data_IF_401388876379
#
_entry.id   IF_401388876379
#
_cell.length_a   1.000
_cell.length_b   1.000
_cell.length_c   1.000
_cell.angle_alpha   90.00
_cell.angle_beta   90.00
_cell.angle_gamma   90.00
#
_symmetry.space_group_name_H-M   'P 1'
#
loop_
_entity.id
_entity.type
_entity.pdbx_description
1 polymer ?
#
# COMPACT_ATOMS: atom_id res chain seq x y z
N UNK A 1 -21.00 -3.74 -7.04
CA UNK A 1 -19.89 -4.16 -6.47
C UNK A 1 -18.73 -4.50 -7.17
N UNK A 2 -18.30 -4.19 -7.62
CA UNK A 2 -16.78 -4.39 -8.08
C UNK A 2 -15.99 -4.66 -7.04
N UNK A 3 -16.02 -6.06 -6.49
CA UNK A 3 -15.09 -6.41 -5.54
C UNK A 3 -13.92 -6.43 -6.49
N UNK A 4 -13.03 -4.96 -7.09
CA UNK A 4 -11.56 -4.82 -7.25
C UNK A 4 -10.95 -6.12 -7.00
N UNK A 5 -10.86 -6.95 -7.37
CA UNK A 5 -9.49 -8.45 -7.47
C UNK A 5 -8.37 -7.99 -7.51
N UNK A 6 -7.81 -7.04 -6.83
CA UNK A 6 -6.60 -6.38 -6.75
C UNK A 6 -5.75 -7.82 -6.08
N UNK A 7 -4.10 -7.73 -6.84
CA UNK A 7 -3.43 -9.14 -6.40
C UNK A 7 -3.12 -8.92 -5.20
N UNK A 8 -3.13 -10.00 -4.39
CA UNK A 8 -2.46 -9.97 -3.02
C UNK A 8 -1.11 -9.41 -2.48
N UNK A 9 -0.21 -9.70 -3.47
CA UNK A 9 1.22 -9.14 -3.76
C UNK A 9 1.10 -7.49 -3.61
N UNK A 10 0.02 -6.50 -4.00
CA UNK A 10 -0.37 -5.46 -3.87
C UNK A 10 -0.97 -4.93 -3.34
N UNK A 11 -1.70 -5.88 -2.73
CA UNK A 11 -2.39 -5.02 -1.36
C UNK A 11 -1.54 -5.69 -0.22
N UNK A 12 -0.76 -6.35 0.11
CA UNK A 12 0.48 -6.67 0.89
C UNK A 12 1.21 -5.41 1.06
N UNK A 13 1.88 -4.78 -0.14
CA UNK A 13 2.68 -4.37 -0.58
C UNK A 13 2.00 -2.67 0.17
N UNK A 14 0.61 -2.27 -0.21
CA UNK A 14 -0.13 -1.14 0.17
C UNK A 14 -0.15 -1.67 1.63
N UNK A 15 -0.66 -2.49 2.47
CA UNK A 15 -0.41 -2.24 4.08
C UNK A 15 1.19 -2.17 4.73
N UNK A 16 1.99 -2.95 4.15
CA UNK A 16 3.46 -2.66 4.38
C UNK A 16 3.79 -1.34 4.42
N UNK A 17 3.70 -0.36 2.89
CA UNK A 17 3.25 0.99 2.77
C UNK A 17 3.38 1.50 4.21
N UNK A 18 1.98 1.21 4.16
CA UNK A 18 1.19 2.38 5.64
C UNK A 18 2.22 2.22 6.71
N UNK A 19 2.19 0.83 7.23
CA UNK A 19 2.55 0.19 8.54
C UNK A 19 4.16 1.17 8.44
N UNK A 20 5.38 0.89 7.22
CA UNK A 20 6.54 1.58 7.54
C UNK A 20 5.94 3.51 7.02
N UNK A 21 5.07 3.82 6.62
CA UNK A 21 4.69 5.01 7.24
C UNK A 21 4.06 5.57 8.04
N UNK A 22 3.54 4.85 8.86
CA UNK A 22 3.18 5.14 10.39
C UNK A 22 4.26 5.02 11.29
N UNK A 23 5.11 3.63 11.39
CA UNK A 23 6.29 3.91 11.62
C UNK A 23 7.13 5.12 11.45
N UNK A 24 7.06 5.55 10.23
CA UNK A 24 7.77 6.74 10.38
C UNK A 24 7.83 7.88 11.26
N UNK A 25 6.07 8.08 11.07
CA UNK A 25 5.37 9.57 11.88
C UNK A 25 5.42 9.49 13.08
N UNK A 26 5.67 8.30 13.83
CA UNK A 26 6.07 7.88 15.08
C UNK A 26 7.53 8.65 15.66
N UNK A 27 8.33 9.02 14.49
CA UNK A 27 9.86 9.71 14.34
C UNK A 27 10.52 8.60 15.49
N UNK A 28 11.38 6.96 14.80
CA UNK A 28 11.85 6.25 15.81
C UNK A 28 13.13 6.43 15.25
N UNK A 29 14.08 6.15 16.53
CA UNK A 29 15.83 6.02 16.36
C UNK A 29 16.35 5.76 14.91
N UNK A 30 15.93 4.68 14.22
CA UNK A 30 15.95 4.61 13.23
C UNK A 30 15.07 4.67 11.72
N UNK A 31 15.55 5.82 11.51
CA UNK A 31 14.55 6.70 10.45
C UNK A 31 15.31 5.97 9.37
N UNK A 32 16.62 5.98 9.25
CA UNK A 32 17.06 5.46 7.78
C UNK A 32 16.36 4.26 7.10
N UNK A 33 16.53 2.94 7.45
CA UNK A 33 15.72 1.86 7.51
C UNK A 33 14.31 1.91 7.12
N UNK A 34 13.84 3.11 7.91
CA UNK A 34 12.23 2.80 7.53
C UNK A 34 12.20 3.70 6.03
N UNK A 35 13.04 4.53 6.12
CA UNK A 35 13.15 5.76 4.60
C UNK A 35 13.40 4.73 3.28
N UNK A 36 14.66 4.04 3.28
CA UNK A 36 15.01 2.83 2.72
C UNK A 36 13.50 1.53 2.37
N UNK A 37 13.05 1.21 3.01
CA UNK A 37 11.89 0.26 2.88
C UNK A 37 10.69 1.40 2.30
N UNK A 38 10.37 2.61 2.57
CA UNK A 38 9.03 3.16 2.38
C UNK A 38 9.78 3.08 0.62
N UNK A 39 10.91 3.34 0.12
CA UNK A 39 11.34 3.92 -1.02
C UNK A 39 11.25 2.54 -1.91
N UNK A 40 11.61 1.34 -1.42
CA UNK A 40 11.65 0.31 -1.94
C UNK A 40 9.82 -0.03 -2.29
N UNK A 41 9.22 -0.02 -1.16
CA UNK A 41 7.63 -0.64 -1.47
C UNK A 41 7.01 0.74 -2.37
N UNK A 42 7.63 1.91 -2.60
CA UNK A 42 7.17 2.68 -3.65
C UNK A 42 7.28 2.60 -4.76
N UNK A 43 8.25 2.36 -5.05
CA UNK A 43 8.67 1.07 -6.37
C UNK A 43 8.11 0.18 -6.83
N UNK A 44 7.46 -0.77 -5.48
CA UNK A 44 7.04 -1.78 -6.02
C UNK A 44 5.40 -1.81 -6.14
N UNK A 45 5.20 -0.54 -5.61
CA UNK A 45 3.65 -0.39 -5.74
C UNK A 45 3.68 0.62 -7.38
N UNK A 46 4.86 1.77 -7.52
CA UNK A 46 4.24 2.36 -8.74
C UNK A 46 4.46 1.87 -10.02
N UNK A 47 5.29 0.74 -10.17
CA UNK A 47 5.92 -0.09 -11.35
C UNK A 47 4.81 -1.56 -11.57
N UNK A 48 3.73 -1.62 -10.53
CA UNK A 48 3.23 -2.81 -10.33
C UNK A 48 2.63 -3.15 -11.52
N UNK A 49 2.55 -4.78 -12.05
CA UNK A 49 1.95 -5.18 -13.37
C UNK A 49 0.70 -4.72 -13.78
N UNK A 50 0.08 -4.60 -12.54
CA UNK A 50 -1.73 -4.33 -12.47
C UNK A 50 -1.77 -3.27 -12.68
N UNK A 51 -1.45 -2.07 -13.02
CA UNK A 51 -1.30 -0.98 -13.39
C UNK A 51 -1.81 -1.01 -14.86
N UNK A 52 -0.69 -1.75 -15.30
CA UNK A 52 -1.43 -1.82 -17.33
C UNK A 52 -2.28 -2.31 -17.59
N UNK A 53 -2.81 -3.11 -16.68
CA UNK A 53 -4.64 -3.90 -17.11
C UNK A 53 -5.38 -3.21 -16.44
N UNK A 54 -5.37 -2.01 -15.55
CA UNK A 54 -6.55 -0.90 -15.36
C UNK A 54 -7.07 0.14 -16.25
N UNK A 55 -8.42 0.38 -17.04
CA UNK A 55 -8.27 1.40 -17.36
C UNK A 55 -7.88 2.83 -16.76
N UNK A 56 -8.04 3.13 -15.41
CA UNK A 56 -7.68 4.30 -14.87
C UNK A 56 -6.99 3.93 -13.54
N UNK A 57 -5.83 4.16 -13.69
CA UNK A 57 -4.80 4.37 -12.25
C UNK A 57 -4.96 4.89 -11.73
N UNK A 58 -5.27 6.18 -11.57
CA UNK A 58 -5.83 7.10 -10.64
C UNK A 58 -6.78 6.56 -9.49
N UNK A 59 -8.12 6.21 -9.84
CA UNK A 59 -9.18 5.54 -9.72
C UNK A 59 -8.84 4.36 -8.79
N UNK A 60 -8.09 3.17 -9.16
CA UNK A 60 -7.41 2.21 -8.61
C UNK A 60 -6.76 1.88 -8.05
N UNK A 61 -5.54 3.23 -7.83
CA UNK A 61 -5.08 3.41 -6.49
C UNK A 61 -5.62 4.09 -5.21
N UNK A 62 -6.58 4.87 -5.29
CA UNK A 62 -7.37 5.44 -4.01
C UNK A 62 -8.43 3.96 -3.56
N UNK A 63 -8.98 3.29 -4.58
CA UNK A 63 -9.35 2.01 -4.35
C UNK A 63 -8.50 1.13 -3.25
N UNK A 64 -7.45 0.84 -3.79
CA UNK A 64 -6.49 0.15 -3.29
C UNK A 64 -6.24 0.54 -1.97
N UNK A 65 -5.67 1.89 -1.74
CA UNK A 65 -6.04 2.63 0.08
C UNK A 65 -7.43 2.31 0.57
N UNK A 66 -7.91 2.26 0.12
CA UNK A 66 -9.17 2.20 0.50
C UNK A 66 -9.62 0.82 1.14
N UNK A 67 -9.45 -0.07 0.58
CA UNK A 67 -9.53 -1.38 0.78
C UNK A 67 -8.45 -1.84 1.67
N UNK A 68 -7.38 -1.64 1.69
CA UNK A 68 -6.26 -1.75 2.58
C UNK A 68 -6.91 -1.10 4.31
N UNK A 69 -7.57 -0.29 4.54
CA UNK A 69 -7.29 0.31 5.45
C UNK A 69 -8.86 -0.25 5.57
N UNK A 70 -9.95 -0.67 5.28
CA UNK A 70 -11.01 -1.61 5.19
C UNK A 70 -10.57 -2.97 5.88
N UNK A 71 -9.65 -3.76 5.24
CA UNK A 71 -8.89 -4.89 6.14
C UNK A 71 -7.93 -4.39 7.48
N UNK A 72 -7.35 -3.61 7.37
CA UNK A 72 -6.21 -2.95 8.69
C UNK A 72 -7.56 -3.10 9.69
N UNK A 73 -8.69 -2.41 9.76
CA UNK A 73 -9.45 -1.97 10.26
C UNK A 73 -10.39 -3.16 10.77
N UNK A 74 -10.59 -4.51 9.90
CA UNK A 74 -11.55 -5.59 10.21
C UNK A 74 -10.35 -6.48 11.05
N UNK A 75 -9.07 -6.29 10.76
CA UNK A 75 -8.14 -6.93 11.65
C UNK A 75 -7.92 -6.11 13.20
N UNK A 76 -8.28 -5.12 13.22
CA UNK A 76 -8.13 -4.44 14.96
C UNK A 76 -9.47 -4.69 15.43
N UNK A 77 -10.55 -5.35 15.02
CA UNK A 77 -12.14 -5.31 15.78
C UNK A 77 -12.13 -6.85 16.34
#
# INVERSE_FOLDING_TARGET
>A
MHATDFPDDLIQTQHAWTATYTALAVRPDDTAALRRRLLRLSVRLWWHPYWRTVPAVPAARTELRQLAREREAAREA
#
